data_IF_455794774974
#
_entry.id   IF_455794774974
#
_cell.length_a   1.000
_cell.length_b   1.000
_cell.length_c   1.000
_cell.angle_alpha   90.00
_cell.angle_beta   90.00
_cell.angle_gamma   90.00
#
_symmetry.space_group_name_H-M   'P 1'
#
loop_
_entity.id
_entity.type
_entity.pdbx_description
1 polymer ?
#
# COMPACT_ATOMS: atom_id res chain seq x y z
N UNK A 1 -6.70 -25.16 -19.76
CA UNK A 1 -6.15 -25.00 -18.67
C UNK A 1 -5.35 -23.68 -18.76
N UNK A 2 -5.16 -22.99 -17.97
CA UNK A 2 -4.45 -21.86 -17.85
C UNK A 2 -3.13 -22.14 -18.03
N UNK A 3 -1.89 -21.82 -18.51
CA UNK A 3 -0.73 -22.09 -18.29
C UNK A 3 0.45 -20.55 -17.60
N UNK A 4 0.94 -20.68 -16.92
CA UNK A 4 1.84 -19.64 -16.49
C UNK A 4 3.15 -19.79 -16.80
N UNK A 5 3.89 -18.80 -17.79
CA UNK A 5 5.33 -18.75 -18.21
C UNK A 5 6.22 -18.68 -17.89
N UNK A 6 7.68 -18.80 -17.28
CA UNK A 6 8.47 -18.61 -16.46
C UNK A 6 9.74 -19.06 -17.52
N UNK A 7 10.65 -18.04 -17.94
CA UNK A 7 12.33 -18.23 -17.98
C UNK A 7 12.78 -17.28 -16.97
N UNK A 8 13.87 -17.99 -17.40
CA UNK A 8 15.44 -17.84 -16.42
C UNK A 8 15.72 -16.10 -16.21
N UNK A 9 16.28 -15.60 -15.23
CA UNK A 9 16.24 -14.18 -14.96
C UNK A 9 17.23 -13.89 -15.76
N UNK A 10 18.11 -14.40 -16.05
CA UNK A 10 19.75 -14.18 -16.81
C UNK A 10 18.89 -14.09 -18.83
N UNK A 11 17.57 -14.10 -18.63
CA UNK A 11 16.85 -13.07 -19.97
C UNK A 11 17.78 -14.12 -21.38
N UNK A 12 18.26 -13.43 -21.99
CA UNK A 12 18.49 -13.78 -23.41
C UNK A 12 19.89 -14.15 -23.46
N UNK A 13 20.78 -14.42 -22.19
CA UNK A 13 22.10 -15.54 -21.65
C UNK A 13 21.73 -16.98 -21.26
N UNK A 14 19.99 -16.90 -20.74
CA UNK A 14 20.04 -18.27 -20.47
C UNK A 14 18.63 -18.75 -21.17
N UNK A 15 18.75 -19.50 -22.38
CA UNK A 15 17.41 -20.28 -23.21
C UNK A 15 16.43 -21.18 -21.76
N UNK A 16 16.78 -20.97 -20.79
CA UNK A 16 15.92 -22.16 -19.54
C UNK A 16 14.95 -21.45 -19.57
N UNK A 17 13.74 -22.28 -19.45
CA UNK A 17 12.60 -22.14 -19.44
C UNK A 17 11.09 -22.99 -19.12
N UNK A 18 10.23 -22.87 -17.77
CA UNK A 18 9.57 -23.56 -17.13
C UNK A 18 7.96 -23.18 -17.60
N UNK A 19 7.06 -24.33 -17.68
CA UNK A 19 5.29 -23.87 -17.75
C UNK A 19 5.17 -24.51 -16.28
N UNK A 20 4.31 -23.55 -15.69
CA UNK A 20 3.09 -24.01 -14.69
C UNK A 20 1.74 -24.18 -15.37
N UNK A 21 0.88 -24.55 -13.91
CA UNK A 21 -0.29 -24.38 -14.06
C UNK A 21 -0.54 -23.35 -14.09
N UNK A 22 -1.82 -22.69 -13.32
CA UNK A 22 -2.21 -21.29 -12.77
C UNK A 22 -2.18 -21.48 -11.53
N UNK A 23 -2.09 -23.06 -10.86
CA UNK A 23 -1.48 -23.03 -9.56
C UNK A 23 -0.11 -23.35 -9.20
N UNK A 24 0.91 -22.94 -9.89
CA UNK A 24 2.15 -23.00 -9.81
C UNK A 24 2.47 -24.92 -9.71
N UNK A 25 1.91 -25.68 -9.99
CA UNK A 25 2.30 -26.78 -10.15
C UNK A 25 3.43 -26.93 -11.94
N UNK A 26 4.17 -27.58 -11.55
CA UNK A 26 5.05 -28.14 -12.54
C UNK A 26 4.30 -28.43 -14.05
N UNK A 27 4.94 -28.44 -15.00
CA UNK A 27 4.41 -29.18 -16.35
C UNK A 27 5.23 -29.55 -16.83
N UNK A 28 6.32 -28.82 -17.77
CA UNK A 28 7.01 -29.03 -18.35
C UNK A 28 8.73 -27.84 -18.47
N UNK A 29 9.57 -28.25 -18.63
CA UNK A 29 10.57 -27.28 -18.41
C UNK A 29 10.96 -27.98 -20.53
N UNK A 30 11.85 -27.02 -21.02
CA UNK A 30 12.79 -27.27 -22.06
C UNK A 30 14.35 -28.00 -21.89
N UNK A 31 15.02 -28.32 -22.59
CA UNK A 31 16.14 -29.39 -22.45
C UNK A 31 17.29 -28.39 -22.50
N UNK A 32 17.00 -27.21 -22.48
CA UNK A 32 17.86 -26.90 -21.91
C UNK A 32 18.54 -26.07 -20.57
N UNK A 33 19.87 -26.54 -20.40
CA UNK A 33 20.20 -26.67 -19.11
C UNK A 33 20.89 -25.19 -18.72
N UNK A 34 20.66 -24.69 -17.37
CA UNK A 34 21.47 -23.62 -16.82
C UNK A 34 23.08 -23.78 -17.18
N UNK A 35 23.16 -22.41 -18.03
CA UNK A 35 24.86 -22.30 -18.55
C UNK A 35 25.09 -21.12 -17.46
N UNK A 36 24.73 -20.63 -16.53
CA UNK A 36 24.95 -20.21 -14.72
C UNK A 36 25.06 -20.65 -13.58
N UNK A 37 25.25 -20.35 -12.51
CA UNK A 37 24.98 -20.67 -11.00
C UNK A 37 24.10 -20.21 -10.45
N UNK A 38 23.43 -20.34 -9.55
CA UNK A 38 22.07 -19.57 -9.40
C UNK A 38 23.37 -18.64 -8.38
N UNK A 39 22.81 -17.57 -7.94
CA UNK A 39 23.49 -16.74 -6.45
C UNK A 39 22.36 -16.54 -5.66
N UNK A 40 23.00 -17.14 -4.73
CA UNK A 40 22.29 -17.43 -3.60
C UNK A 40 21.99 -16.06 -2.68
N UNK A 41 22.67 -14.85 -2.63
CA UNK A 41 22.67 -13.43 -2.16
C UNK A 41 21.32 -12.69 -2.72
N UNK A 42 21.42 -13.18 -4.53
CA UNK A 42 20.18 -12.22 -5.42
C UNK A 42 18.78 -13.25 -5.16
N UNK A 43 19.09 -14.81 -4.68
CA UNK A 43 17.57 -15.58 -4.57
C UNK A 43 17.22 -14.76 -3.29
N UNK A 44 18.13 -14.49 -2.10
CA UNK A 44 17.47 -14.43 -0.98
C UNK A 44 17.10 -13.02 -1.12
N UNK A 45 17.51 -11.99 -1.58
CA UNK A 45 16.92 -10.26 -1.50
C UNK A 45 15.02 -10.94 -2.46
N UNK A 46 15.70 -11.13 -3.38
CA UNK A 46 14.96 -11.10 -4.29
C UNK A 46 13.29 -11.87 -3.27
N UNK A 47 13.73 -13.21 -2.94
CA UNK A 47 12.32 -13.94 -1.78
C UNK A 47 11.57 -12.43 -0.61
N UNK A 48 12.75 -11.88 0.07
CA UNK A 48 12.42 -10.39 0.74
C UNK A 48 11.78 -9.31 0.24
N UNK A 49 12.22 -9.01 -1.40
CA UNK A 49 11.44 -7.86 -1.87
C UNK A 49 10.32 -8.73 -2.33
N UNK A 50 9.50 -10.21 -2.51
CA UNK A 50 8.88 -10.58 -2.76
C UNK A 50 8.16 -10.61 -1.24
N UNK A 51 8.52 -10.55 -0.12
CA UNK A 51 7.60 -10.89 1.16
C UNK A 51 7.52 -9.19 1.23
N UNK A 52 8.02 -7.88 1.14
CA UNK A 52 7.84 -6.67 0.91
C UNK A 52 6.65 -6.57 -0.02
N UNK A 53 6.54 -7.16 -1.00
CA UNK A 53 5.76 -6.67 -2.32
C UNK A 53 4.30 -7.38 -1.52
N UNK A 54 3.97 -8.58 -0.54
CA UNK A 54 3.28 -9.16 -0.27
C UNK A 54 2.45 -8.60 0.97
N UNK A 55 3.04 -8.22 2.17
CA UNK A 55 3.11 -7.23 3.08
C UNK A 55 2.50 -5.75 2.31
N UNK A 56 2.84 -5.25 1.65
CA UNK A 56 2.28 -3.65 0.71
C UNK A 56 0.92 -3.84 0.18
N UNK A 57 0.46 -5.60 -0.60
CA UNK A 57 -0.44 -5.57 -0.78
C UNK A 57 -1.93 -5.97 0.11
N UNK A 58 -1.64 -6.15 1.19
CA UNK A 58 -1.95 -7.26 2.26
C UNK A 58 -2.09 -5.85 3.54
N UNK A 59 -1.37 -4.68 3.94
CA UNK A 59 -1.38 -4.18 5.16
C UNK A 59 -1.68 -2.66 4.71
N UNK A 60 -1.90 -2.12 5.90
CA UNK A 60 -2.28 -0.69 5.27
C UNK A 60 -1.35 0.20 6.06
N UNK A 61 -0.02 -0.20 6.07
CA UNK A 61 0.89 0.30 6.95
C UNK A 61 1.61 1.13 5.48
N UNK A 62 2.60 2.12 5.42
CA UNK A 62 3.25 3.15 4.40
C UNK A 62 4.16 1.84 3.36
N UNK A 63 4.60 2.07 2.42
CA UNK A 63 4.87 1.38 1.68
C UNK A 63 6.56 1.45 2.50
N UNK A 64 7.48 2.30 2.09
CA UNK A 64 8.55 2.83 3.30
C UNK A 64 8.32 2.27 4.51
N UNK A 65 7.54 2.29 5.03
CA UNK A 65 7.50 1.64 6.76
C UNK A 65 7.71 0.31 6.49
N UNK A 66 6.97 -0.59 5.61
CA UNK A 66 7.36 -1.84 5.76
C UNK A 66 8.91 -2.11 5.14
N UNK A 67 8.95 -1.21 4.02
CA UNK A 67 10.39 -1.63 3.26
C UNK A 67 11.44 -1.65 4.05
N UNK A 68 11.66 -0.11 4.78
CA UNK A 68 12.59 -0.55 6.09
C UNK A 68 12.71 -1.45 7.48
N UNK A 69 11.62 -1.35 7.34
CA UNK A 69 11.28 -2.74 8.73
C UNK A 69 11.52 -3.96 7.95
N UNK A 70 11.29 -4.63 7.16
CA UNK A 70 11.91 -5.65 6.90
C UNK A 70 13.04 -5.90 6.28
N UNK A 71 14.17 -4.75 5.84
CA UNK A 71 15.78 -4.73 5.95
C UNK A 71 15.84 -4.60 6.96
N UNK A 72 15.39 -3.98 8.09
CA UNK A 72 16.71 -3.63 9.59
C UNK A 72 16.06 -5.15 10.01
N UNK A 73 14.65 -5.97 9.78
CA UNK A 73 14.42 -7.30 10.73
C UNK A 73 15.76 -8.25 9.61
N UNK A 74 15.73 -8.17 8.41
CA UNK A 74 16.41 -9.26 7.72
C UNK A 74 17.77 -9.45 8.01
N UNK A 75 18.42 -8.89 8.50
CA UNK A 75 19.75 -8.65 9.27
C UNK A 75 20.94 -9.36 8.24
N UNK A 76 21.13 -8.42 7.07
CA UNK A 76 21.64 -9.08 5.94
C UNK A 76 23.01 -8.22 6.10
N UNK A 77 23.90 -9.19 5.33
CA UNK A 77 24.98 -9.10 5.02
C UNK A 77 25.21 -7.72 4.31
N UNK A 78 26.85 -7.14 4.10
CA UNK A 78 27.56 -6.19 3.59
C UNK A 78 27.31 -6.59 1.74
N UNK A 79 27.31 -7.65 1.81
CA UNK A 79 27.36 -8.08 0.12
C UNK A 79 25.90 -8.23 -0.15
N UNK A 80 24.97 -8.64 0.45
CA UNK A 80 23.65 -8.59 0.30
C UNK A 80 22.84 -7.21 0.78
N UNK A 81 23.30 -6.24 1.13
CA UNK A 81 23.18 -4.66 1.51
C UNK A 81 23.40 -4.10 0.08
N UNK A 82 24.81 -4.38 -0.52
CA UNK A 82 25.07 -4.06 -1.71
C UNK A 82 24.02 -4.18 -2.99
N UNK A 83 23.75 -5.39 -3.26
CA UNK A 83 22.51 -5.78 -4.01
C UNK A 83 21.15 -5.50 -3.89
N UNK A 84 20.38 -5.09 -2.24
CA UNK A 84 19.06 -4.71 -1.97
C UNK A 84 19.10 -3.24 -2.59
N UNK A 85 18.00 -3.64 -3.23
CA UNK A 85 17.66 -2.11 -4.06
C UNK A 85 17.05 -0.61 -3.25
N UNK A 86 17.52 -0.12 -3.28
CA UNK A 86 16.96 1.06 -2.60
C UNK A 86 15.68 1.98 -2.76
N UNK A 87 14.92 1.89 -2.01
CA UNK A 87 13.45 1.80 -1.78
C UNK A 87 12.96 3.45 -3.08
N UNK A 88 13.68 4.06 -3.62
CA UNK A 88 13.29 4.17 -4.53
C UNK A 88 13.12 4.04 -5.83
N UNK A 89 14.22 2.85 -6.18
CA UNK A 89 14.21 2.07 -7.21
C UNK A 89 12.57 1.21 -7.35
N UNK A 90 11.92 0.79 -6.01
CA UNK A 90 11.04 -0.06 -6.54
C UNK A 90 9.86 0.35 -5.76
N UNK A 91 9.34 1.77 -5.60
CA UNK A 91 8.67 2.70 -4.79
C UNK A 91 7.53 2.58 -6.06
N UNK A 92 7.67 2.72 -7.08
CA UNK A 92 6.89 2.25 -8.39
C UNK A 92 6.26 0.97 -8.18
N UNK A 93 6.95 0.38 -8.38
CA UNK A 93 6.35 -1.53 -8.33
C UNK A 93 5.93 -1.98 -7.32
N UNK A 94 6.19 -1.04 -6.21
CA UNK A 94 5.19 -1.23 -5.01
C UNK A 94 3.52 -0.84 -5.06
N UNK A 95 3.90 0.41 -5.05
CA UNK A 95 2.08 1.62 -5.28
C UNK A 95 1.65 0.68 -6.18
N UNK A 96 2.09 0.25 -7.50
CA UNK A 96 1.32 -0.24 -8.22
C UNK A 96 0.88 -1.33 -8.03
N UNK A 97 1.59 -2.40 -6.90
CA UNK A 97 1.07 -3.78 -6.43
C UNK A 97 0.32 -3.45 -5.55
N UNK A 98 0.10 -2.34 -4.71
CA UNK A 98 -1.04 -1.82 -3.57
C UNK A 98 -2.40 -1.53 -4.79
N UNK A 99 -2.06 -0.64 -5.54
CA UNK A 99 -2.80 -0.19 -6.39
C UNK A 99 -3.92 -1.55 -7.36
N UNK A 100 -3.28 -2.60 -7.49
CA UNK A 100 -3.87 -3.55 -7.86
C UNK A 100 -4.78 -4.52 -6.51
N UNK A 101 -4.46 -4.40 -5.86
CA UNK A 101 -5.87 -5.01 -4.30
C UNK A 101 -7.01 -3.52 -4.00
N UNK A 102 -6.95 -2.48 -4.46
CA UNK A 102 -7.55 -1.21 -3.87
C UNK A 102 -8.84 -1.35 -5.17
N UNK A 103 -10.17 -1.25 -4.78
CA UNK A 103 -11.07 -0.62 -5.70
C UNK A 103 -10.55 0.48 -6.41
N UNK A 104 -10.97 -0.11 -7.85
CA UNK A 104 -10.77 2.13 -8.90
C UNK A 104 -11.58 2.71 -8.57
N UNK A 105 -11.58 4.34 -8.35
CA UNK A 105 -12.20 5.49 -7.84
C UNK A 105 -13.12 5.02 -8.84
N UNK A 106 -14.52 5.27 -8.08
CA UNK A 106 -15.97 5.15 -8.25
C UNK A 106 -16.11 6.15 -9.41
N UNK A 107 -16.95 5.56 -10.34
CA UNK A 107 -17.71 6.48 -11.56
C UNK A 107 -18.98 7.00 -11.46
N UNK A 108 -19.37 6.65 -10.25
CA UNK A 108 -20.92 6.60 -9.55
C UNK A 108 -20.71 8.20 -8.47
N UNK A 109 -21.44 8.72 -8.26
CA UNK A 109 -21.56 9.63 -6.94
C UNK A 109 -21.87 8.93 -6.06
N UNK A 110 -22.66 8.07 -6.17
CA UNK A 110 -23.16 6.95 -5.26
C UNK A 110 -22.52 5.85 -5.29
N UNK A 111 -21.92 5.00 -4.00
CA UNK A 111 -21.12 3.83 -3.84
C UNK A 111 -20.59 4.20 -2.46
N UNK A 112 -20.67 2.21 -2.41
CA UNK A 112 -20.52 2.06 -0.56
C UNK A 112 -18.93 2.54 -0.57
N UNK A 113 -18.95 2.33 0.67
CA UNK A 113 -18.07 2.40 1.28
C UNK A 113 -17.28 0.97 2.05
N UNK A 114 -15.95 0.75 1.28
CA UNK A 114 -15.74 -0.96 1.67
C UNK A 114 -15.61 -1.10 3.23
N UNK A 115 -16.09 -2.06 3.90
CA UNK A 115 -15.48 -2.18 5.78
C UNK A 115 -14.01 -2.09 5.73
N UNK A 116 -12.95 -2.03 5.02
CA UNK A 116 -11.98 -1.98 5.44
C UNK A 116 -11.32 -0.51 5.21
N UNK A 117 -12.16 0.53 4.53
CA UNK A 117 -11.84 1.58 4.44
C UNK A 117 -12.80 2.67 5.50
N UNK A 118 -13.71 1.25 6.27
CA UNK A 118 -14.30 2.49 7.38
C UNK A 118 -13.24 2.13 9.06
N UNK A 119 -12.39 1.15 9.05
CA UNK A 119 -11.42 0.73 10.10
C UNK A 119 -9.88 1.40 9.84
N UNK A 120 -9.55 2.20 11.14
CA UNK A 120 -7.85 2.60 11.22
C UNK A 120 -7.15 1.55 10.76
N UNK A 121 -5.75 1.33 11.33
CA UNK A 121 -4.68 0.47 10.72
C UNK A 121 -5.15 -0.46 12.55
N UNK A 122 -5.40 0.10 13.66
CA UNK A 122 -5.96 -1.42 14.38
C UNK A 122 -6.96 -1.73 14.29
N UNK A 123 -7.22 -1.89 13.17
CA UNK A 123 -9.23 -2.28 12.81
C UNK A 123 -10.13 -2.12 13.70
N UNK A 124 -9.82 -0.18 14.22
CA UNK A 124 -10.95 0.24 14.99
C UNK A 124 -11.50 0.99 13.95
N UNK A 125 -13.21 1.16 14.50
CA UNK A 125 -14.05 2.02 13.60
C UNK A 125 -13.19 3.63 13.42
N UNK A 126 -13.21 4.38 12.61
CA UNK A 126 -12.43 5.07 11.52
C UNK A 126 -12.98 5.89 11.08
N UNK A 127 -14.39 6.03 10.19
CA UNK A 127 -15.40 6.17 9.08
C UNK A 127 -16.45 6.44 10.69
N UNK A 128 -17.32 7.87 10.71
CA UNK A 128 -17.83 8.37 12.02
C UNK A 128 -19.06 8.60 11.10
N UNK A 129 -19.08 9.37 10.40
CA UNK A 129 -20.40 9.62 9.54
C UNK A 129 -20.37 9.17 8.14
N UNK A 130 -21.25 8.73 7.57
CA UNK A 130 -21.31 9.05 6.06
C UNK A 130 -22.84 10.23 6.11
N UNK A 131 -22.83 11.08 5.76
CA UNK A 131 -23.92 11.78 6.02
C UNK A 131 -24.31 11.99 3.87
N UNK A 132 -24.67 10.65 3.56
CA UNK A 132 -25.59 10.09 2.34
C UNK A 132 -26.95 10.77 1.68
N UNK A 133 -27.30 12.24 1.55
CA UNK A 133 -28.64 12.42 1.82
C UNK A 133 -29.13 12.55 0.27
N UNK A 134 -30.22 12.88 -0.25
CA UNK A 134 -30.59 13.41 -1.87
C UNK A 134 -30.76 14.93 -1.47
N UNK A 135 -30.37 15.61 -0.26
CA UNK A 135 -30.75 17.23 0.00
C UNK A 135 -29.68 17.65 -0.13
N UNK A 136 -27.84 17.08 -0.12
CA UNK A 136 -26.93 18.02 0.16
C UNK A 136 -25.98 16.37 0.11
N UNK A 137 -24.45 17.94 -0.59
CA UNK A 137 -23.51 16.52 -1.23
C UNK A 137 -23.36 15.91 -0.40
N UNK A 138 -22.46 14.55 -0.43
CA UNK A 138 -22.50 13.34 0.28
C UNK A 138 -21.10 14.03 1.32
N UNK A 139 -21.21 13.73 2.97
CA UNK A 139 -20.13 14.09 3.35
C UNK A 139 -19.83 12.70 4.27
N UNK A 140 -18.51 12.41 4.00
CA UNK A 140 -17.74 11.79 4.77
C UNK A 140 -16.92 12.27 6.23
N UNK A 141 -17.37 11.85 7.54
CA UNK A 141 -16.23 12.38 8.58
C UNK A 141 -15.33 11.00 9.01
N UNK A 142 -14.03 10.89 9.15
CA UNK A 142 -13.14 10.60 9.29
C UNK A 142 -12.22 11.08 10.72
N UNK A 143 -12.51 10.09 11.75
CA UNK A 143 -11.96 10.24 12.95
C UNK A 143 -12.00 9.43 13.98
N UNK A 144 -11.04 9.42 14.63
CA UNK A 144 -11.36 8.44 16.16
C UNK A 144 -11.90 8.89 17.40
N UNK A 145 -12.09 8.20 18.13
CA UNK A 145 -12.34 8.84 19.83
C UNK A 145 -11.49 9.64 20.54
N UNK A 146 -10.29 8.91 20.42
CA UNK A 146 -8.88 9.92 20.85
C UNK A 146 -8.61 10.94 19.88
N UNK A 147 -8.65 11.18 18.49
CA UNK A 147 -8.70 12.04 17.81
C UNK A 147 -9.75 13.34 18.65
N UNK A 148 -10.82 13.28 18.74
CA UNK A 148 -12.03 13.55 19.30
C UNK A 148 -12.03 13.94 20.49
N UNK A 149 -11.07 13.16 21.55
CA UNK A 149 -11.43 13.84 22.60
C UNK A 149 -10.11 15.33 22.94
N UNK A 150 -8.94 14.68 22.05
CA UNK A 150 -7.99 16.12 21.58
C UNK A 150 -8.60 17.40 21.43
N UNK A 151 -9.33 17.24 20.12
CA UNK A 151 -10.14 18.16 20.13
C UNK A 151 -10.84 19.11 20.65
N UNK A 152 -11.51 17.98 21.69
CA UNK A 152 -12.44 18.67 22.76
C UNK A 152 -11.72 19.19 24.38
N UNK A 153 -10.86 18.84 24.31
CA UNK A 153 -9.43 19.26 25.14
C UNK A 153 -8.87 20.29 24.83
N UNK A 154 -8.66 20.89 23.21
CA UNK A 154 -8.10 21.92 22.83
C UNK A 154 -8.04 23.29 22.72
N UNK A 155 -7.84 24.07 23.11
CA UNK A 155 -7.77 25.58 23.59
C UNK A 155 -8.08 25.80 22.23
N UNK A 156 -7.42 25.28 21.39
CA UNK A 156 -7.35 26.44 19.75
C UNK A 156 -7.14 25.08 18.94
N UNK A 157 -8.14 25.33 18.15
CA UNK A 157 -8.40 24.20 16.62
C UNK A 157 -7.97 25.39 15.71
N UNK A 158 -7.03 24.37 14.77
CA UNK A 158 -7.17 24.74 13.50
C UNK A 158 -7.39 24.49 12.23
N UNK A 159 -8.37 25.29 11.04
CA UNK A 159 -9.12 24.49 10.64
C UNK A 159 -8.22 25.16 8.97
N UNK A 160 -8.83 23.89 7.99
CA UNK A 160 -7.78 24.31 6.01
C UNK A 160 -9.30 23.49 5.68
N UNK A 161 -9.96 24.57 4.43
CA UNK A 161 -10.31 23.80 3.75
C UNK A 161 -9.33 23.73 2.20
N UNK A 162 -9.61 22.66 2.01
CA UNK A 162 -8.46 22.50 0.32
C UNK A 162 -9.25 22.14 -0.68
N UNK A 163 -9.80 22.94 -1.82
CA UNK A 163 -10.34 22.35 -2.89
C UNK A 163 -9.26 21.48 -3.80
N UNK A 164 -7.95 22.19 -4.02
CA UNK A 164 -7.39 21.81 -5.25
C UNK A 164 -6.69 20.15 -5.18
N UNK A 165 -6.46 19.48 -4.05
CA UNK A 165 -6.76 18.50 -3.74
C UNK A 165 -7.89 16.89 -3.13
N UNK A 166 -8.98 17.70 -3.69
CA UNK A 166 -10.07 17.04 -3.09
C UNK A 166 -9.87 15.68 -4.16
N UNK A 167 -10.68 14.67 -3.59
CA UNK A 167 -10.59 13.44 -4.64
C UNK A 167 -11.16 13.82 -5.43
N UNK A 168 -11.55 13.09 -6.55
CA UNK A 168 -12.59 12.94 -7.24
C UNK A 168 -14.07 12.34 -6.74
N UNK A 169 -15.35 13.14 -7.18
CA UNK A 169 -16.49 13.21 -6.44
C UNK A 169 -16.43 13.97 -5.39
N UNK A 170 -15.68 14.41 -4.70
CA UNK A 170 -16.02 15.54 -3.61
C UNK A 170 -15.40 16.83 -3.92
N UNK A 171 -15.77 17.78 -3.71
CA UNK A 171 -15.43 19.14 -3.88
C UNK A 171 -14.43 19.82 -3.00
N UNK A 172 -14.05 19.22 -1.56
CA UNK A 172 -13.12 19.93 -1.20
C UNK A 172 -12.87 18.68 0.33
N UNK A 173 -11.17 18.89 0.70
CA UNK A 173 -10.83 18.13 1.66
C UNK A 173 -10.99 19.18 2.83
N UNK A 174 -11.75 19.18 3.99
CA UNK A 174 -11.85 20.11 4.91
C UNK A 174 -10.90 19.24 6.21
N UNK A 175 -10.02 19.71 6.99
CA UNK A 175 -9.04 19.01 7.95
C UNK A 175 -9.23 19.96 9.19
N UNK A 176 -9.21 19.55 10.50
CA UNK A 176 -9.27 20.09 11.68
C UNK A 176 -8.29 19.19 12.10
N UNK A 177 -7.28 21.00 13.15
CA UNK A 177 -6.04 20.53 13.83
C UNK A 177 -6.21 21.04 15.17
N UNK A 178 -5.43 20.07 16.07
CA UNK A 178 -5.25 20.66 17.45
C UNK A 178 -4.04 20.37 17.72
N UNK A 179 -3.28 21.21 19.01
CA UNK A 179 -1.97 21.23 19.22
C UNK A 179 -2.33 20.14 20.37
N UNK A 180 -1.26 19.39 20.24
CA UNK A 180 -0.96 17.72 21.11
C UNK A 180 0.67 17.73 21.74
N UNK A 181 0.75 17.59 22.81
CA UNK A 181 2.18 17.67 23.43
C UNK A 181 3.13 18.36 22.84
N UNK A 182 2.82 19.66 22.18
CA UNK A 182 3.84 20.53 21.72
C UNK A 182 3.81 20.40 20.04
N UNK A 183 3.58 19.29 19.84
CA UNK A 183 3.42 19.40 18.43
C UNK A 183 2.20 19.30 17.65
N UNK A 184 1.80 20.14 16.11
CA UNK A 184 0.91 20.26 15.43
C UNK A 184 0.33 18.53 15.21
N UNK A 185 -0.75 17.88 15.83
CA UNK A 185 -0.93 16.45 15.62
C UNK A 185 -2.22 16.67 14.50
N UNK A 186 -2.02 16.17 13.23
CA UNK A 186 -2.67 16.45 12.19
C UNK A 186 -4.50 15.20 12.15
N UNK A 187 -5.17 15.77 12.37
CA UNK A 187 -6.54 15.00 12.93
C UNK A 187 -7.30 14.86 11.22
N UNK A 188 -7.02 14.05 10.35
CA UNK A 188 -7.67 14.21 9.05
C UNK A 188 -9.18 13.29 9.47
N UNK A 189 -10.18 13.83 8.56
CA UNK A 189 -10.12 14.72 7.63
C UNK A 189 -11.89 14.70 7.32
N UNK A 190 -12.36 16.10 7.10
CA UNK A 190 -13.97 16.01 6.45
C UNK A 190 -13.95 16.07 4.75
N UNK A 191 -14.37 15.20 4.80
CA UNK A 191 -14.96 15.33 2.86
C UNK A 191 -15.97 15.59 2.84
N UNK A 192 -16.30 16.63 1.31
CA UNK A 192 -17.20 17.04 1.07
C UNK A 192 -17.63 17.37 -0.57
#
# INVERSE_FOLDING_TARGET
MNKKYWRCEDGDNCGAYVHTTSEDVYLKHNKVEHNHLPDPDEILINKLISKIRYRVMNEHLSAVFIYEFEVARANLTQSQLAIMPAFKIIKSALYLARASTIPGIPKASQFDIPMWFQLNANSEQYLLADCNSPAFDRILIYSSDRQLQILFDSEIIFCDGTFASSPPRFQQIYTIHAIYEEECKLFKTIFY
#
